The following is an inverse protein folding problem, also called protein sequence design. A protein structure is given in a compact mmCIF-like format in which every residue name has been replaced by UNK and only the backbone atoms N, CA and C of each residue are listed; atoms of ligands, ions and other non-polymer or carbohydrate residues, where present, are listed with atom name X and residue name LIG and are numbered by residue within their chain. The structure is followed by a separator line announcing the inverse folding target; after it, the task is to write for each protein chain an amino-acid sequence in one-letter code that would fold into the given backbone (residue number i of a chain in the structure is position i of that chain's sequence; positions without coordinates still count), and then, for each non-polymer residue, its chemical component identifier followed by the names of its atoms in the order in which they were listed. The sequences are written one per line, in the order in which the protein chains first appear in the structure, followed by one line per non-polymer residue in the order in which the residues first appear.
data_IF_754042841418
#
_entry.id   IF_754042841418
#
_cell.length_a   1.000
_cell.length_b   1.000
_cell.length_c   1.000
_cell.angle_alpha   90.00
_cell.angle_beta   90.00
_cell.angle_gamma   90.00
#
_symmetry.space_group_name_H-M   'P 1'
#
loop_
_entity.id
_entity.type
_entity.pdbx_description
1 polymer ?
#
# COMPACT_ATOMS: atom_id res chain seq x y z
N UNK A 1 -17.89 -36.85 2.30
CA UNK A 1 -18.76 -35.82 1.27
C UNK A 1 -17.74 -34.43 2.23
N UNK A 2 -16.77 -33.83 1.84
CA UNK A 2 -16.24 -32.76 2.32
C UNK A 2 -17.20 -31.52 2.76
N UNK A 3 -17.18 -31.39 4.36
CA UNK A 3 -17.95 -30.04 4.62
C UNK A 3 -17.98 -28.98 3.65
N UNK A 4 -18.34 -28.18 3.44
CA UNK A 4 -18.51 -26.67 2.81
C UNK A 4 -17.18 -25.60 3.33
N UNK A 5 -17.24 -25.87 4.81
CA UNK A 5 -16.36 -24.86 5.31
C UNK A 5 -15.20 -25.28 5.37
N UNK A 6 -14.56 -26.86 5.26
CA UNK A 6 -13.50 -26.57 4.46
C UNK A 6 -12.80 -26.68 2.95
N UNK A 7 -13.78 -26.54 1.58
CA UNK A 7 -13.53 -25.98 0.76
C UNK A 7 -13.18 -24.93 0.56
N UNK A 8 -14.26 -24.09 1.53
CA UNK A 8 -13.36 -22.23 1.41
C UNK A 8 -12.40 -22.13 2.25
N UNK A 9 -11.82 -22.90 3.38
CA UNK A 9 -10.35 -23.01 3.52
C UNK A 9 -9.34 -22.88 2.58
N UNK A 10 -9.72 -23.82 2.41
CA UNK A 10 -8.89 -24.31 1.04
C UNK A 10 -8.55 -23.40 -0.24
N UNK A 11 -9.54 -22.66 -0.24
CA UNK A 11 -9.58 -22.08 -1.64
C UNK A 11 -9.39 -20.93 -0.90
N UNK A 12 -9.12 -20.31 0.16
CA UNK A 12 -8.88 -19.19 1.19
C UNK A 12 -6.96 -19.18 1.12
N UNK A 13 -6.81 -20.59 1.53
CA UNK A 13 -5.14 -21.04 1.23
C UNK A 13 -4.52 -20.85 0.43
N UNK A 14 -5.14 -21.63 -1.18
CA UNK A 14 -4.77 -21.95 -2.28
C UNK A 14 -4.95 -20.05 -2.84
N UNK A 15 -5.53 -19.00 -2.54
CA UNK A 15 -6.04 -17.90 -2.95
C UNK A 15 -4.45 -17.49 -2.22
N UNK A 16 -4.32 -17.36 -1.13
CA UNK A 16 -3.14 -17.14 -0.16
C UNK A 16 -1.98 -17.59 -1.12
N UNK A 17 -1.45 -18.81 -1.17
CA UNK A 17 -0.89 -19.25 -1.80
C UNK A 17 -0.24 -18.49 -3.08
N UNK A 18 -1.20 -18.41 -4.12
CA UNK A 18 -0.81 -17.54 -5.14
C UNK A 18 -0.07 -16.73 -5.28
N UNK A 19 -1.16 -15.21 -3.89
CA UNK A 19 -1.06 -14.29 -3.90
C UNK A 19 0.92 -13.90 -3.81
N UNK A 20 1.69 -15.21 -2.85
CA UNK A 20 2.50 -15.55 -1.95
C UNK A 20 3.43 -16.02 -3.25
N UNK A 21 3.30 -16.37 -4.24
CA UNK A 21 4.00 -16.75 -5.11
C UNK A 21 4.50 -15.85 -6.17
N UNK A 22 3.44 -15.01 -6.75
CA UNK A 22 3.03 -13.79 -7.94
C UNK A 22 4.02 -13.13 -7.64
N UNK A 23 4.58 -12.76 -6.49
CA UNK A 23 5.79 -11.73 -6.58
C UNK A 23 7.07 -12.50 -5.92
N UNK A 24 8.10 -12.30 -6.89
CA UNK A 24 9.17 -12.44 -5.91
C UNK A 24 9.83 -11.91 -5.30
N UNK A 25 10.65 -12.63 -4.48
CA UNK A 25 10.95 -11.84 -3.42
C UNK A 25 11.58 -10.23 -3.73
N UNK A 26 12.04 -9.75 -4.10
CA UNK A 26 12.89 -8.69 -4.60
C UNK A 26 11.81 -7.71 -5.45
N UNK A 27 11.23 -8.16 -5.77
CA UNK A 27 9.61 -7.25 -6.06
C UNK A 27 8.75 -6.90 -4.72
N UNK A 28 8.68 -7.93 -3.69
CA UNK A 28 7.98 -7.76 -2.59
C UNK A 28 8.59 -6.56 -1.47
N UNK A 29 9.83 -7.03 -1.58
CA UNK A 29 10.96 -5.59 -0.78
C UNK A 29 10.27 -4.34 -1.58
N UNK A 30 10.57 -4.24 -2.46
CA UNK A 30 10.05 -2.97 -3.40
C UNK A 30 9.23 -2.28 -3.10
N UNK A 31 8.52 -3.37 -2.94
CA UNK A 31 6.47 -2.64 -2.91
C UNK A 31 6.68 -2.64 -1.60
N UNK A 32 6.94 -2.82 -0.32
CA UNK A 32 7.14 -2.72 1.37
C UNK A 32 7.40 -1.26 1.50
N UNK A 33 9.07 -1.07 0.44
CA UNK A 33 9.53 -0.37 0.66
C UNK A 33 8.49 1.17 -0.05
N UNK A 34 7.95 1.32 -1.09
CA UNK A 34 7.11 2.19 -1.45
C UNK A 34 5.52 2.39 -0.93
N UNK A 35 4.98 1.36 -0.33
CA UNK A 35 3.81 1.44 0.50
C UNK A 35 4.40 2.22 1.82
N UNK A 36 5.71 2.04 2.58
CA UNK A 36 5.99 2.70 4.11
C UNK A 36 6.17 4.36 3.36
N UNK A 37 7.03 4.49 1.76
CA UNK A 37 6.95 6.21 1.64
C UNK A 37 5.04 6.56 1.53
N UNK A 38 4.45 5.99 0.77
CA UNK A 38 3.11 6.09 0.44
C UNK A 38 2.46 6.45 1.85
N UNK A 39 3.00 5.62 2.80
CA UNK A 39 2.00 6.06 4.29
C UNK A 39 2.63 6.86 5.28
N UNK A 40 3.91 7.27 4.91
CA UNK A 40 4.55 8.13 5.38
C UNK A 40 4.23 9.13 4.27
N UNK A 41 3.97 9.39 3.69
CA UNK A 41 3.21 10.60 3.08
C UNK A 41 1.70 10.83 3.72
N UNK A 42 0.79 10.19 3.42
CA UNK A 42 -0.34 10.07 3.91
C UNK A 42 -0.48 10.19 5.91
N UNK A 43 0.14 10.29 6.59
CA UNK A 43 0.74 10.94 8.01
C UNK A 43 1.14 12.40 7.89
N UNK A 44 1.60 12.48 6.99
CA UNK A 44 1.88 14.05 6.85
C UNK A 44 0.97 14.84 6.20
N UNK A 45 0.20 14.39 4.84
CA UNK A 45 -0.54 14.89 4.27
C UNK A 45 -1.85 14.61 3.91
N UNK A 46 -2.65 13.84 4.54
CA UNK A 46 -3.60 12.95 4.58
C UNK A 46 -3.92 12.06 5.81
N UNK A 47 -3.84 13.02 7.26
CA UNK A 47 -4.05 12.18 8.25
C UNK A 47 -5.19 11.59 8.84
N UNK A 48 -6.54 12.26 8.25
CA UNK A 48 -7.49 12.11 8.41
C UNK A 48 -7.76 10.84 7.65
N UNK A 49 -7.18 10.33 6.99
CA UNK A 49 -7.59 9.11 6.03
C UNK A 49 -6.78 7.85 6.72
N UNK A 50 -5.63 8.43 8.05
CA UNK A 50 -4.98 7.15 8.76
C UNK A 50 -5.89 6.91 9.77
N UNK A 51 -6.22 5.68 10.28
CA UNK A 51 -6.70 5.39 11.39
C UNK A 51 -5.74 5.67 12.49
N UNK A 52 -6.15 6.10 13.78
CA UNK A 52 -5.33 6.46 14.84
C UNK A 52 -4.94 4.86 15.40
N UNK A 53 -5.76 3.72 15.11
CA UNK A 53 -5.20 2.93 15.32
C UNK A 53 -3.75 2.15 14.64
N UNK A 54 -3.75 2.55 13.52
CA UNK A 54 -2.52 2.26 12.73
C UNK A 54 -1.40 3.66 13.11
N UNK A 55 -1.45 4.83 13.48
CA UNK A 55 -0.93 5.77 13.65
C UNK A 55 -0.46 5.93 14.72
N UNK A 56 -1.11 5.46 15.72
CA UNK A 56 -0.32 5.37 17.61
C UNK A 56 0.80 4.54 17.19
N UNK A 57 1.11 3.68 16.64
CA UNK A 57 2.34 2.51 16.53
C UNK A 57 3.33 2.79 16.21
N UNK A 58 3.30 4.07 15.27
CA UNK A 58 4.48 5.25 14.00
C UNK A 58 5.18 6.10 14.79
N UNK A 59 6.91 5.26 15.33
CA UNK A 59 7.54 6.08 15.92
C UNK A 59 7.99 7.05 14.55
N UNK A 60 7.85 8.54 14.97
CA UNK A 60 8.56 10.02 14.61
C UNK A 60 9.52 10.15 14.69
N UNK A 61 10.56 10.37 13.62
CA UNK A 61 12.11 11.29 13.78
C UNK A 61 11.54 12.69 14.61
N UNK A 62 12.63 13.19 15.11
CA UNK A 62 12.89 14.60 15.92
C UNK A 62 12.10 16.02 14.52
N UNK A 63 12.15 15.69 13.51
CA UNK A 63 11.64 16.24 12.25
C UNK A 63 10.13 16.01 11.85
N UNK A 64 9.85 15.70 13.25
CA UNK A 64 8.33 15.07 12.40
C UNK A 64 7.68 14.54 11.27
N UNK A 65 9.03 13.49 10.77
CA UNK A 65 8.67 12.43 9.38
C UNK A 65 8.53 11.11 10.21
N UNK A 66 7.59 10.44 9.73
CA UNK A 66 7.10 8.81 10.26
C UNK A 66 8.50 8.00 9.95
N UNK A 67 9.44 7.26 10.88
CA UNK A 67 10.45 6.76 10.69
C UNK A 67 10.11 5.37 9.49
N UNK A 68 10.66 4.78 8.12
CA UNK A 68 10.17 4.04 7.59
C UNK A 68 10.31 2.62 8.25
N UNK A 69 11.23 2.11 8.89
CA UNK A 69 11.41 0.82 9.79
C UNK A 69 9.97 0.70 10.40
N UNK A 70 9.95 1.74 11.50
CA UNK A 70 8.30 1.96 12.34
C UNK A 70 7.08 1.44 11.27
N UNK A 71 6.94 1.82 9.76
CA UNK A 71 5.87 1.58 9.33
C UNK A 71 5.80 0.42 8.92
N UNK A 72 6.96 0.07 8.59
CA UNK A 72 7.32 -1.72 8.17
C UNK A 72 6.52 -2.65 8.99
N UNK A 73 7.54 -2.26 10.25
CA UNK A 73 6.85 -3.32 11.35
C UNK A 73 5.26 -2.61 11.94
N UNK A 74 4.90 -1.37 11.51
CA UNK A 74 3.56 -1.91 11.89
C UNK A 74 2.52 -2.70 10.85
N UNK A 75 2.99 -2.39 9.78
CA UNK A 75 2.38 -3.49 8.65
C UNK A 75 2.63 -4.79 8.96
N UNK A 76 3.76 -5.67 9.38
CA UNK A 76 3.94 -7.12 9.61
C UNK A 76 3.22 -6.96 10.76
N UNK A 77 2.91 -6.61 12.05
CA UNK A 77 2.70 -6.86 13.28
C UNK A 77 1.18 -6.73 13.51
N UNK A 78 0.53 -6.19 12.10
CA UNK A 78 -1.10 -6.52 12.25
C UNK A 78 -1.48 -6.24 10.73
N UNK A 79 -1.72 -7.78 10.43
CA UNK A 79 -2.08 -7.67 9.12
C UNK A 79 -3.63 -7.29 9.02
N UNK A 80 -3.95 -7.73 9.99
CA UNK A 80 -5.63 -7.45 9.46
C UNK A 80 -6.30 -5.82 10.10
N UNK A 81 -4.84 -5.10 10.84
CA UNK A 81 -5.59 -3.80 10.83
C UNK A 81 -5.50 -2.59 9.63
N UNK A 82 -6.10 -1.98 8.68
CA UNK A 82 -6.18 -1.41 7.57
C UNK A 82 -4.86 -0.02 8.38
N UNK A 83 -4.08 0.05 7.25
CA UNK A 83 -2.84 0.98 8.17
C UNK A 83 -3.58 2.81 7.33
N UNK A 84 -4.51 2.73 6.58
CA UNK A 84 -5.66 3.57 5.87
C UNK A 84 -6.62 3.29 5.59
N UNK A 85 -7.75 4.14 5.55
CA UNK A 85 -8.93 4.40 5.83
C UNK A 85 -9.53 4.12 3.61
N UNK A 86 -9.40 3.26 3.48
CA UNK A 86 -9.70 2.68 1.66
C UNK A 86 -10.82 3.12 1.35
N UNK A 87 -11.84 3.17 1.60
CA UNK A 87 -13.13 3.58 1.04
C UNK A 87 -12.87 4.76 0.53
N UNK A 88 -12.14 5.31 1.14
CA UNK A 88 -12.16 7.08 1.42
C UNK A 88 -11.04 8.05 0.49
N UNK A 89 -10.35 6.46 0.38
CA UNK A 89 -8.93 7.12 -0.96
C UNK A 89 -9.32 7.35 -2.25
N UNK A 90 -9.48 8.43 -2.84
CA UNK A 90 -9.28 9.15 -4.24
C UNK A 90 -8.41 8.80 -5.21
N UNK A 91 -8.68 8.46 -6.10
CA UNK A 91 -7.95 8.75 -7.40
C UNK A 91 -6.87 9.48 -7.98
N UNK A 92 -7.28 10.89 -7.00
CA UNK A 92 -6.97 12.43 -6.59
C UNK A 92 -5.73 12.07 -6.18
N UNK A 93 -6.26 11.39 -4.90
CA UNK A 93 -4.99 11.51 -3.43
C UNK A 93 -3.67 10.51 -4.06
N UNK A 94 -4.13 9.46 -4.81
CA UNK A 94 -3.18 8.66 -5.35
C UNK A 94 -2.39 9.59 -6.08
N UNK A 95 -2.93 10.04 -7.05
CA UNK A 95 -2.42 10.91 -8.45
C UNK A 95 -1.35 12.35 -7.58
N UNK A 96 -1.82 12.92 -6.40
CA UNK A 96 -1.42 13.53 -5.62
C UNK A 96 -0.22 13.25 -5.27
N UNK A 97 0.04 12.05 -4.76
CA UNK A 97 0.79 12.14 -4.00
C UNK A 97 2.15 11.30 -4.73
N UNK A 98 1.77 10.59 -6.13
CA UNK A 98 2.93 10.29 -6.95
C UNK A 98 2.90 11.88 -7.52
N UNK A 99 2.39 12.71 -7.96
CA UNK A 99 3.00 14.25 -8.06
C UNK A 99 3.95 14.73 -7.14
N UNK A 100 3.39 15.09 -6.26
CA UNK A 100 4.18 14.65 -5.27
C UNK A 100 6.12 14.16 -4.69
N UNK A 101 5.93 12.93 -5.32
CA UNK A 101 7.61 12.31 -5.78
C UNK A 101 8.24 13.11 -6.54
N UNK A 102 8.01 13.95 -7.22
CA UNK A 102 8.52 14.86 -8.35
C UNK A 102 10.13 15.65 -7.42
N UNK A 103 10.60 15.80 -8.66
CA UNK A 103 12.02 16.97 -7.57
C UNK A 103 11.42 18.05 -8.18
N UNK A 104 11.90 18.60 -7.29
CA UNK A 104 11.55 20.90 -7.82
C UNK A 104 11.66 20.92 -9.00
N UNK A 105 12.82 20.67 -10.04
CA UNK A 105 12.70 20.66 -11.61
C UNK A 105 11.50 19.75 -12.10
N UNK A 106 10.78 19.47 -11.57
CA UNK A 106 9.49 18.62 -12.40
C UNK A 106 9.50 17.38 -12.84
N UNK A 107 11.42 16.97 -12.57
CA UNK A 107 11.76 15.92 -13.22
C UNK A 107 11.31 14.19 -11.88
N UNK A 108 11.16 13.23 -12.46
CA UNK A 108 11.00 12.09 -11.08
C UNK A 108 12.35 11.47 -10.85
N UNK A 109 12.91 10.98 -9.50
CA UNK A 109 14.30 10.53 -9.10
C UNK A 109 14.66 9.20 -10.10
N UNK A 110 13.36 8.48 -10.73
CA UNK A 110 13.83 7.55 -12.04
C UNK A 110 12.35 6.72 -12.18
N UNK A 111 12.81 6.37 -13.77
CA UNK A 111 11.69 5.46 -14.21
C UNK A 111 10.81 4.28 -12.64
N UNK A 112 12.00 3.85 -12.35
CA UNK A 112 11.69 2.73 -11.59
C UNK A 112 10.85 3.43 -10.20
N UNK A 113 11.08 4.36 -9.91
CA UNK A 113 10.31 5.07 -9.06
C UNK A 113 8.85 5.58 -9.06
N UNK A 114 8.67 5.66 -10.56
CA UNK A 114 7.13 5.95 -11.06
C UNK A 114 6.15 5.00 -11.62
N UNK A 115 6.98 4.07 -11.81
CA UNK A 115 6.23 2.52 -12.27
C UNK A 115 5.53 1.42 -11.25
N UNK A 116 6.45 1.44 -10.39
CA UNK A 116 6.49 0.77 -9.25
C UNK A 116 5.56 1.36 -8.32
N UNK A 117 5.27 2.59 -7.93
CA UNK A 117 4.35 3.01 -6.91
C UNK A 117 2.81 2.62 -7.31
N UNK A 118 2.10 2.54 -8.45
CA UNK A 118 0.66 2.06 -8.74
C UNK A 118 0.95 0.64 -8.41
N UNK A 119 1.66 -0.36 -8.48
CA UNK A 119 2.36 -1.60 -8.15
C UNK A 119 2.63 -2.05 -6.86
N UNK A 120 2.69 -1.12 -5.84
CA UNK A 120 2.52 -0.98 -4.77
C UNK A 120 1.65 -0.56 -3.67
N UNK A 121 0.80 0.22 -4.38
CA UNK A 121 -0.86 0.59 -3.47
C UNK A 121 -1.37 -0.39 -3.97
N UNK A 122 -1.63 -1.27 -5.19
CA UNK A 122 -2.21 -2.31 -5.22
C UNK A 122 -1.89 -3.70 -5.13
N UNK A 123 -0.55 -4.06 -4.31
CA UNK A 123 -0.78 -5.10 -3.76
C UNK A 123 -1.07 -4.38 -2.26
N UNK A 124 -0.83 -3.60 -1.91
CA UNK A 124 -1.39 -2.97 -0.44
C UNK A 124 -2.65 -3.10 -0.25
N UNK A 125 -3.59 -2.85 -1.46
CA UNK A 125 -5.00 -2.84 -1.22
C UNK A 125 -5.72 -4.64 -1.71
N UNK A 126 -4.70 -5.41 -1.95
CA UNK A 126 -4.55 -7.06 -1.79
C UNK A 126 -4.26 -7.74 -0.95
N UNK A 127 -3.20 -6.75 0.36
CA UNK A 127 -3.19 -7.63 1.62
C UNK A 127 -4.04 -7.45 2.40
N UNK A 128 -4.82 -6.45 2.27
CA UNK A 128 -6.14 -5.94 3.27
C UNK A 128 -6.98 -6.70 2.43
N UNK A 129 -7.29 -7.47 1.17
CA UNK A 129 -8.56 -8.28 0.71
C UNK A 129 -9.86 -7.11 -0.05
N UNK A 130 -9.15 -5.57 -0.51
CA UNK A 130 -9.88 -4.52 -1.10
C UNK A 130 -9.99 -5.26 -2.48
N UNK A 131 -11.02 -4.63 -2.79
CA UNK A 131 -11.20 -4.62 -4.50
C UNK A 131 -10.78 -3.07 -4.85
N UNK A 132 -10.21 -3.05 -5.74
CA UNK A 132 -9.92 -1.69 -5.86
C UNK A 132 -11.48 -0.94 -6.66
N UNK A 133 -11.70 0.23 -6.40
CA UNK A 133 -12.49 1.03 -7.61
C UNK A 133 -12.15 1.01 -8.56
N UNK A 134 -13.14 0.84 -9.49
CA UNK A 134 -13.07 1.02 -11.19
C UNK A 134 -12.22 2.23 -11.53
N UNK A 135 -12.15 3.78 -11.20
CA UNK A 135 -11.94 4.62 -11.26
C UNK A 135 -10.58 4.65 -11.26
N UNK A 136 -9.82 4.52 -9.78
CA UNK A 136 -8.45 3.69 -9.12
C UNK A 136 -8.01 2.98 -9.92
N UNK A 137 -8.32 1.80 -11.02
CA UNK A 137 -7.98 0.92 -11.72
C UNK A 137 -7.52 1.65 -13.09
N UNK A 138 -8.30 2.76 -13.29
CA UNK A 138 -8.23 3.88 -14.67
C UNK A 138 -6.93 4.47 -14.32
N UNK A 139 -6.86 4.68 -13.03
CA UNK A 139 -5.99 5.53 -13.30
C UNK A 139 -4.20 5.08 -12.86
N UNK A 140 -4.51 3.95 -12.40
CA UNK A 140 -3.25 2.97 -13.22
C UNK A 140 -2.47 3.14 -14.37
N UNK A 141 -3.37 2.87 -15.23
CA UNK A 141 -3.35 2.78 -16.94
C UNK A 141 -3.16 4.04 -17.23
N UNK A 142 -3.45 5.67 -17.01
CA UNK A 142 -2.69 6.90 -17.13
C UNK A 142 -1.32 7.25 -17.01
N UNK A 143 -0.73 6.53 -15.86
CA UNK A 143 0.76 6.75 -15.25
C UNK A 143 1.66 5.64 -16.02
N UNK A 144 1.12 5.29 -17.31
CA UNK A 144 2.36 4.42 -18.12
C UNK A 144 3.26 5.56 -19.20
#
# INVERSE_FOLDING_TARGET
MAEPEAVLLALEAEVTNARSSTIAANSRSSCLSSTARFLQWMLTNKRSLVPDSFASRIVFEPSGKAKKKSIEQALSSAPHNPPIDFARITARDFMTWVVSLKKQNGTYHSFSTYAGQPSAFFNLCQDYHLMMSAELARAKVLVK
#
